data_IF_225462866514
#
_entry.id   IF_225462866514
#
_cell.length_a   1.000
_cell.length_b   1.000
_cell.length_c   1.000
_cell.angle_alpha   90.00
_cell.angle_beta   90.00
_cell.angle_gamma   90.00
#
_symmetry.space_group_name_H-M   'P 1'
#
loop_
_entity.id
_entity.type
_entity.pdbx_description
1 polymer ?
#
# COMPACT_ATOMS: atom_id res chain seq x y z
N UNK A 1 -25.75 -13.69 -6.52
CA UNK A 1 -26.07 -13.59 -5.04
C UNK A 1 -25.58 -14.23 -4.11
N UNK A 2 -24.23 -14.07 -3.80
CA UNK A 2 -23.17 -14.37 -2.62
C UNK A 2 -24.04 -14.27 -1.39
N UNK A 3 -24.52 -15.53 -0.48
CA UNK A 3 -24.75 -14.78 0.71
C UNK A 3 -23.98 -13.84 1.61
N UNK A 4 -24.77 -12.90 2.13
CA UNK A 4 -23.97 -12.24 2.98
C UNK A 4 -23.99 -12.95 4.50
N UNK A 5 -22.80 -13.38 4.48
CA UNK A 5 -22.22 -14.21 5.34
C UNK A 5 -21.18 -13.14 6.78
N UNK A 6 -22.33 -13.24 7.47
CA UNK A 6 -21.95 -12.51 8.86
C UNK A 6 -20.95 -12.91 9.61
N UNK A 7 -19.27 -13.06 8.72
CA UNK A 7 -18.38 -13.66 9.11
C UNK A 7 -17.62 -13.53 10.69
N UNK A 8 -17.60 -12.07 10.90
CA UNK A 8 -17.14 -11.62 11.97
C UNK A 8 -17.39 -10.36 12.72
N UNK A 9 -18.78 -11.36 13.56
CA UNK A 9 -19.08 -10.89 14.85
C UNK A 9 -18.57 -11.42 15.98
N UNK A 10 -17.24 -12.20 15.73
CA UNK A 10 -16.42 -12.15 17.05
C UNK A 10 -15.88 -11.27 17.67
N UNK A 11 -16.13 -11.11 19.15
CA UNK A 11 -15.26 -10.34 19.71
C UNK A 11 -13.45 -10.36 19.60
N UNK A 12 -13.19 -9.26 19.58
CA UNK A 12 -11.45 -9.77 19.30
C UNK A 12 -10.47 -10.19 20.49
N UNK A 13 -11.34 -10.12 21.37
CA UNK A 13 -10.78 -10.29 22.78
C UNK A 13 -11.03 -12.16 22.85
N UNK A 14 -12.01 -12.69 22.65
CA UNK A 14 -12.07 -14.28 21.87
C UNK A 14 -10.95 -15.37 21.66
N UNK A 15 -9.98 -14.12 20.90
CA UNK A 15 -8.87 -14.75 20.11
C UNK A 15 -8.05 -14.55 20.62
N UNK A 16 -7.45 -14.31 22.00
CA UNK A 16 -6.74 -13.89 22.95
C UNK A 16 -6.85 -14.69 24.22
N UNK A 17 -5.91 -15.01 25.14
CA UNK A 17 -5.79 -15.75 26.46
C UNK A 17 -6.25 -15.33 27.34
N UNK A 18 -7.44 -15.82 28.13
CA UNK A 18 -7.34 -14.69 29.67
C UNK A 18 -6.81 -13.88 30.21
N UNK A 19 -5.68 -14.25 30.24
CA UNK A 19 -4.44 -12.95 30.07
C UNK A 19 -3.64 -12.69 29.58
N UNK A 20 -3.90 -11.55 28.71
CA UNK A 20 -3.01 -10.92 27.44
C UNK A 20 -1.74 -10.17 28.26
N UNK A 21 -1.78 -10.58 29.24
CA UNK A 21 -0.71 -9.83 30.09
C UNK A 21 -0.31 -8.14 29.89
N UNK A 22 -1.46 -7.35 29.65
CA UNK A 22 -1.17 -6.17 29.60
C UNK A 22 -1.21 -5.61 31.14
N UNK A 23 -1.25 -4.10 31.11
CA UNK A 23 -1.40 -3.51 32.65
C UNK A 23 -2.72 -3.26 33.08
N UNK A 24 -2.47 -3.57 34.50
CA UNK A 24 -3.83 -3.54 35.06
C UNK A 24 -4.86 -2.43 34.44
N UNK A 25 -6.21 -3.00 34.44
CA UNK A 25 -6.91 -1.89 33.54
C UNK A 25 -7.13 -1.77 32.31
N UNK A 26 -5.98 -2.15 31.75
CA UNK A 26 -6.05 -1.82 30.18
C UNK A 26 -6.82 -2.87 29.78
N UNK A 27 -7.62 -2.74 28.41
CA UNK A 27 -8.52 -3.16 27.88
C UNK A 27 -8.35 -4.12 26.19
N UNK A 28 -8.71 -4.99 26.24
CA UNK A 28 -8.64 -5.56 24.60
C UNK A 28 -9.93 -4.62 24.10
N UNK A 29 -10.16 -4.56 22.72
CA UNK A 29 -11.35 -4.14 22.32
C UNK A 29 -11.28 -3.98 20.64
N UNK A 30 -12.62 -3.53 19.87
CA UNK A 30 -13.17 -3.49 19.11
C UNK A 30 -12.49 -1.98 18.30
N UNK A 31 -12.98 -1.43 17.29
CA UNK A 31 -12.61 -0.02 16.83
C UNK A 31 -14.02 0.19 16.51
N UNK A 32 -14.68 1.60 16.91
CA UNK A 32 -16.01 2.08 16.71
C UNK A 32 -15.56 2.89 15.03
N UNK A 33 -15.53 2.48 13.88
CA UNK A 33 -15.39 3.68 12.77
C UNK A 33 -16.30 4.80 12.43
N UNK A 34 -17.43 4.58 13.18
CA UNK A 34 -18.54 5.93 13.54
C UNK A 34 -18.28 6.87 14.29
N UNK A 35 -17.37 6.57 15.21
CA UNK A 35 -16.76 7.58 16.33
C UNK A 35 -16.04 8.12 15.79
N UNK A 36 -15.97 9.10 15.20
CA UNK A 36 -15.04 10.04 14.48
C UNK A 36 -13.82 10.78 16.34
N UNK A 37 -14.25 10.29 17.12
CA UNK A 37 -12.60 10.58 18.29
C UNK A 37 -11.71 9.50 17.79
N UNK A 38 -12.25 8.07 17.77
CA UNK A 38 -11.25 6.98 17.44
C UNK A 38 -10.89 6.75 16.23
N UNK A 39 -11.46 7.23 15.23
CA UNK A 39 -11.07 7.47 13.79
C UNK A 39 -9.65 8.82 14.31
N UNK A 40 -9.64 9.78 14.76
CA UNK A 40 -8.56 10.85 14.89
C UNK A 40 -7.94 9.92 15.77
N UNK A 41 -8.29 9.68 16.72
CA UNK A 41 -6.86 8.94 17.49
C UNK A 41 -5.85 7.93 16.99
N UNK A 42 -6.99 7.16 15.84
CA UNK A 42 -5.98 6.10 15.48
C UNK A 42 -5.25 6.79 14.18
N UNK A 43 -5.59 7.82 13.50
CA UNK A 43 -4.81 8.85 12.62
C UNK A 43 -3.59 9.23 13.66
N UNK A 44 -4.04 9.91 14.62
CA UNK A 44 -2.70 10.58 15.83
C UNK A 44 -1.88 9.40 16.06
N UNK A 45 -2.09 8.13 16.00
CA UNK A 45 -1.02 6.96 16.34
C UNK A 45 -0.09 6.61 14.26
N UNK A 46 -0.99 6.73 13.35
CA UNK A 46 -0.89 6.65 12.25
C UNK A 46 0.46 7.76 12.11
N UNK A 47 0.38 8.48 11.91
CA UNK A 47 0.99 9.77 11.89
C UNK A 47 2.05 9.50 12.89
N UNK A 48 2.06 9.35 14.02
CA UNK A 48 3.17 8.97 15.24
C UNK A 48 4.24 8.13 14.89
N UNK A 49 3.72 6.87 14.03
CA UNK A 49 4.49 5.87 13.56
C UNK A 49 5.19 6.10 12.23
N UNK A 50 4.44 7.31 11.52
CA UNK A 50 5.18 7.40 10.18
C UNK A 50 6.47 8.79 10.56
N UNK A 51 5.76 9.68 11.50
CA UNK A 51 6.86 10.43 12.33
C UNK A 51 8.37 10.10 12.69
N UNK A 52 8.32 8.66 13.11
CA UNK A 52 9.54 8.07 13.88
C UNK A 52 9.96 6.99 12.67
N UNK A 53 9.87 6.82 11.76
CA UNK A 53 9.85 5.80 10.32
C UNK A 53 10.77 6.38 9.16
N UNK A 54 10.26 7.58 9.33
CA UNK A 54 10.57 8.11 8.28
C UNK A 54 10.70 10.09 8.13
N UNK A 55 10.22 10.83 9.62
CA UNK A 55 10.69 11.94 9.71
C UNK A 55 9.70 12.78 9.49
N UNK A 56 8.42 12.51 9.02
CA UNK A 56 7.14 13.31 8.51
C UNK A 56 6.09 12.10 8.27
N UNK A 57 4.49 12.77 8.49
CA UNK A 57 3.64 12.02 8.31
C UNK A 57 2.74 12.27 7.20
N UNK A 58 1.78 11.45 6.76
CA UNK A 58 1.18 11.84 5.58
C UNK A 58 0.34 11.08 5.52
N UNK A 59 -0.28 10.16 6.44
CA UNK A 59 -1.75 9.11 7.09
C UNK A 59 -2.61 10.68 7.22
N UNK A 60 -3.90 9.94 6.53
CA UNK A 60 -5.10 10.65 6.71
C UNK A 60 -6.04 10.01 7.37
N UNK A 61 -7.46 10.73 7.54
CA UNK A 61 -8.33 9.91 8.33
C UNK A 61 -8.87 8.84 7.20
N UNK A 62 -8.89 9.33 6.04
CA UNK A 62 -9.61 8.23 5.27
C UNK A 62 -8.42 7.09 5.03
N UNK A 63 -6.93 6.98 5.06
CA UNK A 63 -6.35 5.65 5.46
C UNK A 63 -6.87 4.86 6.30
N UNK A 64 -7.56 5.39 7.27
CA UNK A 64 -7.62 5.17 8.63
C UNK A 64 -9.53 4.20 8.40
N UNK A 65 -9.82 4.96 7.92
CA UNK A 65 -11.54 4.15 7.67
C UNK A 65 -11.48 3.55 6.69
N UNK A 66 -10.32 3.44 5.50
CA UNK A 66 -10.06 2.13 5.08
C UNK A 66 -9.97 0.78 5.78
N UNK A 67 -9.26 1.35 6.95
CA UNK A 67 -8.93 -0.01 7.70
C UNK A 67 -9.76 -0.38 8.05
N UNK A 68 -10.69 0.34 8.94
CA UNK A 68 -12.09 0.06 9.62
C UNK A 68 -13.13 0.21 9.14
N UNK A 69 -13.00 0.69 8.12
CA UNK A 69 -14.57 0.57 6.99
C UNK A 69 -14.45 -0.02 5.86
N UNK A 70 -13.31 -0.30 6.00
CA UNK A 70 -13.09 -1.17 4.41
C UNK A 70 -14.14 -2.72 4.19
N UNK A 71 -14.28 -2.72 2.91
CA UNK A 71 -15.09 -3.16 2.11
C UNK A 71 -14.38 -5.12 2.76
N UNK A 72 -15.71 -5.92 3.01
CA UNK A 72 -15.23 -6.94 3.84
C UNK A 72 -13.73 -7.57 3.79
N UNK A 73 -13.76 -8.35 4.74
CA UNK A 73 -12.39 -9.25 4.84
C UNK A 73 -11.00 -8.45 5.79
N UNK A 74 -11.49 -7.78 6.45
CA UNK A 74 -10.43 -6.76 7.23
C UNK A 74 -11.03 -6.96 8.75
N UNK A 75 -10.31 -7.36 9.76
CA UNK A 75 -10.61 -7.86 11.26
C UNK A 75 -9.74 -6.34 12.65
N UNK A 76 -10.30 -5.57 13.13
CA UNK A 76 -9.61 -4.63 14.15
C UNK A 76 -9.24 -5.12 14.90
N UNK A 77 -8.39 -4.65 16.01
CA UNK A 77 -8.24 -5.08 17.36
C UNK A 77 -7.58 -3.28 17.88
N UNK A 78 -7.94 -3.15 19.06
CA UNK A 78 -7.30 -1.89 19.77
C UNK A 78 -7.01 -2.31 21.25
N UNK A 79 -6.02 -1.41 21.72
CA UNK A 79 -5.50 -1.56 23.18
C UNK A 79 -5.29 -0.56 24.03
N UNK A 80 -6.47 -0.52 24.91
CA UNK A 80 -7.09 0.71 25.67
C UNK A 80 -6.18 0.94 26.39
N UNK A 81 -5.87 1.81 27.17
CA UNK A 81 -5.19 2.24 28.71
C UNK A 81 -6.08 2.33 29.64
N UNK A 82 -6.15 2.34 30.53
CA UNK A 82 -6.91 2.41 32.20
C UNK A 82 -7.64 3.79 32.04
N UNK A 83 -7.61 4.72 31.36
CA UNK A 83 -8.13 5.76 31.08
C UNK A 83 -9.06 5.74 29.91
N UNK A 84 -9.14 4.36 28.82
CA UNK A 84 -9.57 3.97 27.90
C UNK A 84 -9.15 4.94 26.61
N UNK A 85 -8.26 5.43 26.90
CA UNK A 85 -7.51 5.59 25.05
C UNK A 85 -6.82 4.73 24.64
N UNK A 86 -6.66 4.82 23.47
CA UNK A 86 -6.40 4.10 22.43
C UNK A 86 -5.20 4.22 22.46
N UNK A 87 -3.83 3.35 22.87
CA UNK A 87 -2.79 3.14 23.00
C UNK A 87 -1.90 2.26 21.48
N UNK A 88 -2.61 1.00 21.33
CA UNK A 88 -2.32 0.00 20.04
C UNK A 88 -3.45 -0.24 19.26
N UNK A 89 -3.02 -0.37 17.83
CA UNK A 89 -3.76 -0.71 16.59
C UNK A 89 -3.33 -2.05 16.16
N UNK A 90 -4.07 -2.81 15.70
CA UNK A 90 -4.06 -3.91 14.43
C UNK A 90 -5.12 -3.63 13.84
N UNK A 91 -4.66 -4.34 12.45
CA UNK A 91 -5.62 -4.48 11.56
C UNK A 91 -5.14 -5.48 10.42
N UNK A 92 -6.23 -6.42 10.56
CA UNK A 92 -5.68 -7.25 9.16
C UNK A 92 -6.60 -7.49 8.17
N UNK A 93 -6.37 -7.65 7.04
CA UNK A 93 -6.58 -7.88 5.48
C UNK A 93 -6.91 -9.37 5.17
N UNK A 94 -7.71 -10.24 5.28
CA UNK A 94 -7.31 -10.93 3.74
C UNK A 94 -7.44 -10.72 2.66
N UNK A 95 -6.18 -10.36 1.94
CA UNK A 95 -5.82 -10.13 0.98
C UNK A 95 -6.08 -11.05 -0.07
N UNK A 96 -5.56 -12.50 -0.48
CA UNK A 96 -5.43 -13.13 -0.84
C UNK A 96 -5.20 -14.88 -0.86
N UNK A 97 -5.85 -15.82 -1.37
CA UNK A 97 -5.52 -17.00 -0.64
C UNK A 97 -4.45 -17.51 -0.41
N UNK A 98 -4.51 -17.59 1.26
CA UNK A 98 -2.99 -17.70 1.73
C UNK A 98 -2.40 -16.65 2.21
N UNK A 99 -2.92 -15.61 1.95
CA UNK A 99 -2.21 -14.22 2.10
C UNK A 99 -2.63 -13.24 2.89
N UNK A 100 -2.44 -12.84 4.23
CA UNK A 100 -2.99 -11.67 4.70
C UNK A 100 -2.08 -10.55 5.54
N UNK A 101 -2.81 -9.21 4.42
CA UNK A 101 -1.53 -7.73 4.95
C UNK A 101 -2.28 -7.86 6.58
N UNK A 102 -1.32 -7.23 7.13
CA UNK A 102 -1.45 -6.54 8.90
C UNK A 102 -0.97 -5.58 9.01
N UNK A 103 -1.34 -4.41 9.56
CA UNK A 103 -1.18 -3.24 9.94
C UNK A 103 -0.46 -3.57 11.89
N UNK A 104 0.46 -2.84 12.06
CA UNK A 104 0.38 -2.75 13.21
C UNK A 104 1.31 -1.59 14.00
N UNK A 105 0.35 -0.88 14.98
CA UNK A 105 0.67 0.11 15.53
C UNK A 105 0.70 0.20 16.92
N UNK A 106 1.87 0.80 17.86
CA UNK A 106 2.19 0.89 19.08
C UNK A 106 2.20 2.61 19.10
N UNK A 107 1.51 2.90 20.18
CA UNK A 107 1.74 4.38 20.97
C UNK A 107 3.75 4.54 21.47
N UNK A 108 4.08 5.58 20.75
CA UNK A 108 5.40 6.12 20.45
C UNK A 108 5.40 6.55 21.91
N UNK A 109 4.52 6.77 22.33
CA UNK A 109 4.76 7.81 24.12
C UNK A 109 5.02 7.03 25.14
N UNK A 110 4.77 5.48 24.71
CA UNK A 110 4.90 4.06 26.04
C UNK A 110 6.25 3.76 26.21
N UNK A 111 6.10 3.41 27.48
CA UNK A 111 7.23 3.13 28.29
C UNK A 111 7.74 1.73 27.20
N UNK A 112 9.21 1.15 26.73
CA UNK A 112 9.19 0.19 25.83
C UNK A 112 8.37 -1.21 26.75
N UNK A 113 8.60 -1.52 27.75
CA UNK A 113 7.73 -2.80 28.30
C UNK A 113 6.17 -2.71 28.30
N UNK A 114 6.09 -1.82 28.26
CA UNK A 114 4.20 -1.73 27.90
C UNK A 114 4.14 -1.60 26.70
N UNK A 115 4.69 -0.95 25.70
CA UNK A 115 5.03 -0.86 24.40
C UNK A 115 4.99 -2.55 23.46
N UNK A 116 5.66 -3.05 24.58
CA UNK A 116 6.00 -4.57 24.19
C UNK A 116 4.91 -5.82 24.23
N UNK A 117 4.45 -5.23 25.64
CA UNK A 117 3.26 -5.84 25.90
C UNK A 117 1.80 -5.61 25.22
N UNK A 118 1.77 -4.18 24.91
CA UNK A 118 0.47 -4.05 23.48
C UNK A 118 1.09 -4.72 22.28
N UNK A 119 2.23 -4.65 21.74
CA UNK A 119 2.73 -5.40 20.58
C UNK A 119 2.43 -6.99 20.61
N UNK A 120 2.95 -7.60 21.84
CA UNK A 120 2.56 -9.19 22.00
C UNK A 120 1.57 -9.38 22.00
N UNK A 121 0.48 -8.51 22.40
CA UNK A 121 -1.44 -9.13 21.93
C UNK A 121 -1.39 -8.82 20.90
N UNK A 122 -1.18 -7.94 20.09
CA UNK A 122 -1.35 -7.23 18.63
C UNK A 122 -1.06 -9.07 17.78
N UNK A 123 0.04 -9.39 18.02
CA UNK A 123 0.47 -9.91 17.19
C UNK A 123 -0.09 -11.69 17.44
N UNK A 124 -0.43 -12.14 18.96
CA UNK A 124 -1.36 -13.07 18.80
C UNK A 124 -2.46 -12.77 18.66
N UNK A 125 -3.30 -11.63 18.54
CA UNK A 125 -4.17 -12.10 18.14
C UNK A 125 -4.12 -11.92 15.93
N UNK A 126 -3.27 -11.29 15.52
CA UNK A 126 -3.12 -11.51 13.94
C UNK A 126 -2.70 -13.03 13.60
N UNK A 127 -1.59 -13.69 14.79
CA UNK A 127 -1.83 -14.93 14.71
C UNK A 127 -3.24 -15.66 14.79
N UNK A 128 -4.07 -16.01 15.38
CA UNK A 128 -5.28 -15.85 15.70
C UNK A 128 -6.31 -16.02 14.71
N UNK A 129 -6.19 -14.80 14.28
CA UNK A 129 -6.98 -14.51 12.66
C UNK A 129 -6.20 -15.01 11.62
N UNK A 130 -5.10 -15.69 11.25
CA UNK A 130 -4.64 -15.51 10.68
C UNK A 130 -4.53 -17.64 10.69
N UNK A 131 -5.03 -18.06 11.60
CA UNK A 131 -5.26 -19.42 11.46
C UNK A 131 -7.05 -19.69 11.58
N UNK A 132 -7.81 -19.12 11.67
CA UNK A 132 -8.79 -18.95 11.51
C UNK A 132 -9.71 -18.60 10.22
N UNK A 133 -9.26 -17.54 9.54
CA UNK A 133 -8.99 -17.42 8.06
C UNK A 133 -8.19 -18.44 7.23
N UNK A 134 -7.40 -19.66 7.57
CA UNK A 134 -6.61 -20.27 6.89
C UNK A 134 -7.51 -21.50 6.95
N UNK A 135 -8.48 -22.14 8.29
CA UNK A 135 -9.11 -22.81 8.74
C UNK A 135 -10.55 -22.89 7.86
N UNK A 136 -10.77 -21.55 7.77
CA UNK A 136 -12.23 -21.29 6.74
C UNK A 136 -12.47 -22.02 5.39
N UNK A 137 -10.85 -21.52 4.97
CA UNK A 137 -10.25 -21.33 3.26
C UNK A 137 -9.68 -22.88 3.42
N UNK A 138 -9.61 -24.02 4.43
CA UNK A 138 -9.13 -25.25 4.30
C UNK A 138 -7.20 -25.17 3.98
N UNK A 139 -6.46 -24.07 4.35
CA UNK A 139 -5.29 -23.91 3.65
C UNK A 139 -4.71 -24.68 5.04
N UNK A 140 -3.24 -25.38 4.75
CA UNK A 140 -2.19 -25.95 5.74
C UNK A 140 -1.60 -24.63 6.25
N UNK A 141 -1.59 -23.55 5.57
CA UNK A 141 -0.70 -22.05 5.99
C UNK A 141 -1.24 -21.27 5.75
N UNK A 142 -1.39 -20.11 6.29
CA UNK A 142 -1.63 -19.14 5.96
C UNK A 142 -0.37 -17.93 6.12
N UNK A 143 -0.57 -17.09 5.58
CA UNK A 143 0.80 -16.08 5.74
C UNK A 143 0.72 -15.10 5.81
N UNK A 144 1.26 -14.09 7.00
CA UNK A 144 0.82 -12.47 7.57
C UNK A 144 1.95 -11.86 6.93
N UNK A 145 1.82 -10.87 6.01
CA UNK A 145 2.83 -9.90 5.54
C UNK A 145 2.53 -8.74 5.91
N UNK A 146 3.45 -7.98 6.40
CA UNK A 146 3.44 -6.61 7.20
C UNK A 146 4.67 -6.08 6.48
N UNK A 147 4.68 -4.07 7.13
CA UNK A 147 5.81 -3.47 6.56
C UNK A 147 6.25 -3.21 8.22
N UNK A 148 7.97 -2.62 7.70
CA UNK A 148 8.31 -1.55 8.60
C UNK A 148 9.20 -1.21 8.20
N UNK A 149 9.36 0.35 8.70
CA UNK A 149 10.61 1.30 8.36
C UNK A 149 11.86 1.01 8.90
N UNK A 150 12.83 0.93 7.57
CA UNK A 150 14.11 0.01 7.76
C UNK A 150 14.87 0.64 9.24
N UNK A 151 14.97 2.14 9.68
CA UNK A 151 15.31 2.32 10.19
C UNK A 151 14.72 2.14 12.10
N UNK A 152 13.40 1.58 12.01
CA UNK A 152 12.78 1.23 13.28
C UNK A 152 13.00 -0.07 14.23
N UNK A 153 13.88 0.08 14.86
CA UNK A 153 14.20 -1.02 15.82
C UNK A 153 13.77 -1.54 16.61
N UNK A 154 12.68 -0.59 17.08
CA UNK A 154 11.46 -1.34 18.04
C UNK A 154 10.83 -1.79 17.35
N UNK A 155 10.08 -1.79 16.25
CA UNK A 155 9.47 -2.69 15.48
C UNK A 155 10.22 -3.84 14.78
N UNK A 156 11.61 -3.68 14.35
CA UNK A 156 11.73 -4.84 14.12
C UNK A 156 12.63 -6.09 15.08
N UNK A 157 12.48 -5.51 16.20
CA UNK A 157 12.75 -6.48 18.05
C UNK A 157 11.80 -7.15 17.83
N UNK A 158 10.37 -6.67 17.98
CA UNK A 158 9.06 -7.08 17.69
C UNK A 158 8.85 -7.71 17.05
N UNK A 159 8.79 -7.79 15.53
CA UNK A 159 8.90 -8.68 14.79
C UNK A 159 9.60 -9.87 14.42
N UNK A 160 10.91 -9.71 15.02
CA UNK A 160 12.02 -11.12 15.29
C UNK A 160 11.68 -11.80 16.33
N UNK A 161 11.10 -10.96 17.35
CA UNK A 161 10.31 -11.66 18.70
C UNK A 161 8.62 -12.60 18.53
N UNK A 162 7.90 -11.79 17.25
CA UNK A 162 7.19 -13.00 16.72
C UNK A 162 7.36 -13.75 15.93
N UNK A 163 8.65 -13.60 15.83
CA UNK A 163 8.87 -14.81 14.49
C UNK A 163 9.13 -14.58 13.08
N UNK A 164 8.53 -13.66 12.20
CA UNK A 164 8.88 -13.01 11.09
C UNK A 164 9.77 -12.48 11.06
N UNK A 165 9.98 -13.28 9.30
CA UNK A 165 11.73 -12.99 8.73
C UNK A 165 11.27 -11.97 7.47
N UNK A 166 12.46 -10.95 7.79
CA UNK A 166 12.68 -9.75 6.68
C UNK A 166 12.39 -10.72 5.39
N UNK A 167 11.80 -10.20 4.52
CA UNK A 167 11.94 -10.36 2.80
C UNK A 167 12.30 -9.74 1.99
N UNK A 168 12.30 -8.27 2.00
CA UNK A 168 12.36 -7.66 0.78
C UNK A 168 12.57 -6.00 1.34
N UNK A 169 12.97 -5.25 0.66
CA UNK A 169 13.54 -3.88 0.83
C UNK A 169 12.83 -2.80 -0.06
N UNK A 170 12.32 -2.18 0.06
CA UNK A 170 12.08 -1.12 -0.69
C UNK A 170 12.39 0.56 -0.72
N UNK A 171 12.96 0.59 -1.53
CA UNK A 171 13.24 2.00 -1.75
C UNK A 171 12.27 3.30 -2.01
N UNK A 172 11.48 3.62 -1.00
CA UNK A 172 10.42 4.77 -1.28
C UNK A 172 11.35 6.04 -1.92
N UNK A 173 11.43 6.14 -2.85
CA UNK A 173 11.97 7.08 -4.12
C UNK A 173 11.14 8.84 -4.63
N UNK A 174 11.86 9.69 -4.76
CA UNK A 174 10.89 10.55 -4.89
C UNK A 174 12.29 11.64 -5.81
N UNK A 175 11.50 12.51 -6.96
CA UNK A 175 11.98 13.58 -6.96
C UNK A 175 11.48 15.04 -7.44
N UNK A 176 11.82 16.38 -7.05
CA UNK A 176 11.33 17.45 -7.11
C UNK A 176 10.78 17.45 -8.88
N UNK A 177 10.45 18.33 -9.03
CA UNK A 177 9.38 18.78 -10.39
C UNK A 177 8.97 20.01 -10.00
N UNK A 178 9.86 20.95 -11.21
CA UNK A 178 9.84 22.01 -11.66
C UNK A 178 8.66 22.90 -12.73
N UNK A 179 7.84 23.89 -12.77
CA UNK A 179 6.95 24.12 -13.18
C UNK A 179 7.55 23.82 -15.64
N UNK A 180 8.86 24.23 -15.88
CA UNK A 180 9.20 24.09 -16.98
C UNK A 180 9.23 22.52 -17.49
N UNK A 181 8.99 21.54 -17.02
CA UNK A 181 8.98 20.40 -17.07
C UNK A 181 8.14 19.97 -17.60
N UNK A 182 6.70 20.54 -17.93
CA UNK A 182 5.73 20.55 -18.76
C UNK A 182 6.08 20.31 -20.08
N UNK A 183 7.25 20.67 -20.62
CA UNK A 183 7.95 20.61 -21.76
C UNK A 183 8.55 19.90 -21.79
N UNK A 184 8.27 18.60 -21.34
CA UNK A 184 8.94 17.23 -21.14
C UNK A 184 8.36 16.29 -22.38
N UNK A 185 7.12 16.42 -22.17
CA UNK A 185 6.30 15.84 -23.95
C UNK A 185 5.50 17.38 -24.23
N UNK A 186 5.30 17.00 -25.21
CA UNK A 186 4.01 17.93 -26.07
C UNK A 186 2.88 18.09 -25.63
N UNK A 187 2.34 16.73 -24.68
CA UNK A 187 0.93 16.91 -24.41
C UNK A 187 1.19 15.69 -23.36
N UNK A 188 0.71 15.56 -22.21
CA UNK A 188 0.95 14.78 -21.37
C UNK A 188 -0.37 13.44 -21.20
N UNK A 189 -1.61 14.32 -22.32
CA UNK A 189 -2.94 13.35 -22.64
C UNK A 189 -2.37 12.37 -23.74
N UNK A 190 -1.55 12.73 -25.15
CA UNK A 190 -1.55 12.29 -26.21
C UNK A 190 -0.10 11.82 -26.42
N UNK A 191 1.03 11.79 -27.13
CA UNK A 191 1.81 11.96 -27.95
C UNK A 191 2.70 10.87 -28.44
N UNK A 192 3.75 11.21 -29.34
CA UNK A 192 4.60 9.81 -29.63
C UNK A 192 5.55 10.05 -30.13
N UNK A 193 6.86 9.22 -29.77
CA UNK A 193 8.24 8.95 -29.91
C UNK A 193 8.57 8.25 -30.46
N UNK A 194 9.58 7.80 -31.52
CA UNK A 194 10.66 7.03 -31.58
C UNK A 194 9.50 5.43 -32.13
N UNK A 195 8.08 5.61 -32.93
CA UNK A 195 7.27 4.79 -32.64
C UNK A 195 6.79 4.03 -31.76
N UNK A 196 6.81 4.74 -30.08
CA UNK A 196 6.03 4.39 -29.43
C UNK A 196 4.36 5.36 -29.11
N UNK A 197 3.42 5.39 -29.08
CA UNK A 197 2.31 6.49 -28.72
C UNK A 197 2.26 5.92 -27.18
N UNK A 198 2.11 6.80 -26.52
CA UNK A 198 1.72 7.12 -25.14
C UNK A 198 0.48 8.21 -25.05
N UNK A 199 -0.28 7.63 -24.14
CA UNK A 199 -1.63 8.17 -24.14
C UNK A 199 -2.61 8.17 -22.53
N UNK A 200 -3.34 8.96 -22.46
CA UNK A 200 -4.39 8.44 -20.94
C UNK A 200 -5.13 7.86 -21.33
N UNK A 201 -5.39 6.74 -20.49
CA UNK A 201 -6.79 5.93 -20.71
C UNK A 201 -7.90 7.08 -21.19
N UNK A 202 -8.38 6.23 -22.35
CA UNK A 202 -9.81 6.73 -22.10
C UNK A 202 -10.38 6.46 -21.62
N UNK A 203 -11.73 7.99 -21.05
CA UNK A 203 -12.78 7.69 -20.10
C UNK A 203 -14.37 8.28 -20.90
N UNK A 204 -15.07 7.64 -20.61
CA UNK A 204 -16.61 7.59 -20.86
C UNK A 204 -17.21 9.02 -20.35
N UNK A 205 -18.24 9.89 -20.93
CA UNK A 205 -18.49 11.13 -20.54
C UNK A 205 -19.11 11.13 -18.49
N UNK A 206 -19.24 9.96 -18.16
CA UNK A 206 -19.32 9.98 -16.24
C UNK A 206 -17.75 10.09 -15.82
N UNK A 207 -16.68 9.96 -16.72
CA UNK A 207 -15.39 9.97 -15.97
C UNK A 207 -14.80 8.94 -15.58
N UNK A 208 -15.43 7.85 -15.56
CA UNK A 208 -15.06 6.02 -15.47
C UNK A 208 -14.08 5.87 -16.87
N UNK A 209 -12.90 5.12 -16.70
CA UNK A 209 -12.00 4.92 -17.90
C UNK A 209 -13.00 3.80 -18.45
N UNK A 210 -12.66 3.76 -19.92
CA UNK A 210 -13.39 3.02 -20.90
C UNK A 210 -12.46 1.65 -20.69
N UNK A 211 -13.75 0.14 -20.10
CA UNK A 211 -13.03 -1.22 -20.15
C UNK A 211 -12.13 -1.87 -20.59
N UNK A 212 -12.02 -1.33 -21.95
CA UNK A 212 -11.14 -1.80 -23.40
C UNK A 212 -9.67 -1.63 -22.51
N UNK A 213 -9.67 -0.42 -22.55
CA UNK A 213 -8.27 0.72 -21.88
C UNK A 213 -7.64 -0.04 -20.17
N UNK A 214 -9.01 -0.11 -19.54
CA UNK A 214 -8.49 -0.72 -18.58
C UNK A 214 -7.98 -2.05 -18.75
N UNK A 215 -8.85 -2.94 -18.97
CA UNK A 215 -8.21 -4.45 -19.33
C UNK A 215 -6.68 -4.12 -19.78
N UNK A 216 -6.48 -3.73 -20.57
CA UNK A 216 -5.18 -3.73 -21.64
C UNK A 216 -3.74 -3.21 -20.40
N UNK A 217 -4.80 -1.89 -19.60
CA UNK A 217 -4.09 -1.71 -18.36
C UNK A 217 -3.59 -2.91 -17.52
N UNK A 218 -4.31 -3.53 -16.90
CA UNK A 218 -4.37 -5.09 -16.32
C UNK A 218 -3.44 -6.18 -16.99
N UNK A 219 -3.68 -5.66 -17.88
CA UNK A 219 -2.90 -7.11 -19.06
C UNK A 219 -1.54 -6.59 -18.92
N UNK A 220 -1.45 -5.75 -19.43
CA UNK A 220 0.30 -4.93 -19.36
C UNK A 220 0.67 -5.36 -18.00
N UNK A 221 -0.12 -5.16 -16.96
CA UNK A 221 0.77 -5.22 -15.63
C UNK A 221 0.89 -6.54 -15.03
N UNK A 222 0.34 -7.48 -15.44
CA UNK A 222 0.05 -8.34 -14.88
C UNK A 222 1.46 -9.45 -16.00
N UNK A 223 1.32 -9.16 -17.49
CA UNK A 223 2.85 -9.34 -18.05
C UNK A 223 4.11 -9.14 -17.47
N UNK A 224 3.76 -7.91 -17.21
CA UNK A 224 4.86 -7.02 -16.60
C UNK A 224 5.70 -7.38 -15.51
N UNK A 225 5.18 -8.19 -14.40
CA UNK A 225 5.33 -8.45 -12.98
C UNK A 225 5.23 -10.04 -12.53
N UNK A 226 5.18 -11.13 -14.05
CA UNK A 226 4.91 -12.44 -14.01
C UNK A 226 6.13 -12.56 -12.63
N UNK A 227 7.68 -12.49 -13.39
CA UNK A 227 8.95 -12.95 -12.13
C UNK A 227 8.52 -11.87 -10.88
N UNK A 228 7.46 -10.92 -10.40
CA UNK A 228 8.11 -10.29 -9.18
C UNK A 228 7.72 -10.76 -8.61
N UNK A 229 8.00 -10.75 -6.94
CA UNK A 229 8.16 -11.25 -6.04
C UNK A 229 7.01 -10.93 -5.40
N UNK A 230 6.17 -12.46 -4.88
CA UNK A 230 4.84 -12.40 -4.02
C UNK A 230 3.73 -12.15 -5.42
N UNK A 231 4.20 -12.23 -6.73
CA UNK A 231 2.63 -11.89 -7.75
C UNK A 231 2.26 -13.07 -7.24
N UNK A 232 0.93 -13.07 -7.17
CA UNK A 232 -0.61 -13.71 -7.18
C UNK A 232 -1.51 -13.69 -8.55
N UNK A 233 -1.85 -14.53 -9.25
CA UNK A 233 -2.17 -13.76 -10.71
C UNK A 233 -3.41 -13.31 -9.89
N UNK A 234 -4.01 -12.05 -10.09
CA UNK A 234 -5.20 -11.52 -9.38
C UNK A 234 -6.19 -11.21 -10.64
N UNK A 235 -7.08 -11.23 -10.10
CA UNK A 235 -8.25 -11.21 -11.38
C UNK A 235 -8.71 -9.65 -12.09
N UNK A 236 -9.04 -8.91 -12.98
CA UNK A 236 -9.18 -8.09 -13.10
C UNK A 236 -10.41 -7.32 -12.62
N UNK A 237 -11.29 -8.01 -11.80
CA UNK A 237 -12.37 -7.64 -10.72
C UNK A 237 -11.88 -7.45 -9.48
N UNK A 238 -10.53 -8.13 -8.79
CA UNK A 238 -9.91 -8.05 -7.65
C UNK A 238 -8.62 -6.65 -7.72
N UNK A 239 -8.13 -6.32 -8.78
CA UNK A 239 -7.73 -5.42 -9.48
C UNK A 239 -8.20 -3.84 -9.62
N UNK A 240 -9.36 -4.13 -9.88
CA UNK A 240 -10.36 -2.65 -9.84
C UNK A 240 -10.66 -2.53 -8.46
N UNK A 241 -11.00 -3.44 -7.89
CA UNK A 241 -11.83 -3.34 -6.68
C UNK A 241 -10.92 -2.63 -5.21
N UNK A 242 -9.32 -3.46 -5.69
CA UNK A 242 -8.05 -2.88 -4.84
C UNK A 242 -8.15 -1.55 -4.96
N UNK A 243 -7.92 -0.77 -6.41
CA UNK A 243 -7.29 0.13 -6.79
C UNK A 243 -8.49 1.42 -5.99
N UNK A 244 -10.17 0.86 -6.19
CA UNK A 244 -10.34 1.60 -5.58
C UNK A 244 -10.88 1.87 -3.87
N UNK A 245 -9.78 1.28 -3.33
CA UNK A 245 -9.45 1.73 -2.03
C UNK A 245 -8.59 2.21 -1.54
N UNK A 246 -7.93 2.69 -2.62
CA UNK A 246 -6.75 3.48 -1.93
C UNK A 246 -7.48 5.38 -2.31
N UNK A 247 -7.00 5.73 -1.54
CA UNK A 247 -8.32 7.24 -1.05
C UNK A 247 -7.90 7.67 -1.84
N UNK A 248 -5.92 7.95 -2.41
CA UNK A 248 -5.64 9.02 -3.45
C UNK A 248 -5.62 8.56 -4.76
N UNK A 249 -6.48 7.47 -5.29
CA UNK A 249 -6.72 7.17 -6.45
C UNK A 249 -7.07 8.00 -7.30
N UNK A 250 -7.10 7.80 -8.98
CA UNK A 250 -7.36 8.70 -9.53
C UNK A 250 -7.53 8.06 -10.91
N UNK A 251 -8.45 8.45 -11.51
CA UNK A 251 -9.00 7.47 -13.05
C UNK A 251 -7.80 8.67 -14.06
N UNK A 252 -8.03 9.86 -13.94
CA UNK A 252 -7.22 11.08 -15.13
C UNK A 252 -5.63 10.83 -14.66
N UNK A 253 -5.32 9.64 -14.10
CA UNK A 253 -3.87 9.37 -13.88
C UNK A 253 -3.26 8.37 -14.03
N UNK A 254 -3.78 7.59 -15.68
CA UNK A 254 -3.57 6.25 -15.79
C UNK A 254 -3.10 6.76 -16.95
N UNK A 255 -1.92 5.70 -17.56
CA UNK A 255 -1.17 5.98 -19.08
C UNK A 255 -1.31 4.40 -19.56
N UNK A 256 -1.34 4.58 -21.14
CA UNK A 256 -0.89 3.33 -21.94
C UNK A 256 0.24 3.75 -22.56
N UNK A 257 1.45 3.16 -23.06
CA UNK A 257 2.23 3.12 -24.30
C UNK A 257 1.93 2.06 -25.17
N UNK A 258 1.64 2.35 -26.48
CA UNK A 258 1.87 1.45 -27.34
C UNK A 258 2.82 1.44 -28.38
N UNK A 259 2.75 0.43 -28.60
CA UNK A 259 3.89 -0.56 -29.75
C UNK A 259 3.15 -0.94 -31.12
N UNK A 260 3.73 -0.35 -32.21
CA UNK A 260 3.18 -0.91 -33.26
C UNK A 260 1.51 -1.32 -32.88
N UNK A 261 0.89 -0.20 -32.54
CA UNK A 261 -0.70 -0.68 -31.95
C UNK A 261 -1.23 -1.34 -31.37
N UNK A 262 -0.04 -2.01 -30.39
CA UNK A 262 -0.64 -2.92 -29.06
C UNK A 262 -0.02 -2.25 -28.05
N UNK A 263 -1.11 -2.35 -26.93
CA UNK A 263 -0.81 -1.91 -25.71
C UNK A 263 0.71 -3.04 -25.30
N UNK A 264 1.87 -2.18 -24.79
CA UNK A 264 3.06 -2.64 -24.27
C UNK A 264 3.47 -2.02 -23.27
N UNK A 265 3.18 -1.14 -22.35
CA UNK A 265 3.59 -0.63 -21.27
C UNK A 265 2.26 0.21 -20.75
N UNK A 266 1.97 0.52 -19.48
CA UNK A 266 1.24 1.04 -18.26
C UNK A 266 1.49 1.41 -17.48
N UNK A 267 1.44 2.86 -16.77
CA UNK A 267 1.35 3.59 -15.89
C UNK A 267 0.43 3.79 -15.12
N UNK A 268 -0.04 3.64 -13.66
CA UNK A 268 -0.93 3.87 -12.95
C UNK A 268 -0.36 5.01 -11.68
N UNK A 269 -0.75 6.36 -11.69
CA UNK A 269 -0.74 6.84 -10.65
C UNK A 269 -2.04 7.47 -9.73
N UNK A 270 -1.01 8.06 -9.04
CA UNK A 270 -1.94 8.82 -7.56
C UNK A 270 -1.89 9.90 -7.28
N UNK A 271 -2.60 10.82 -6.63
CA UNK A 271 -2.08 11.61 -5.71
C UNK A 271 -1.73 11.32 -4.53
N UNK A 272 -0.16 12.31 -4.15
CA UNK A 272 0.23 12.20 -2.72
C UNK A 272 0.02 13.63 -2.38
N UNK A 273 -1.28 13.54 -1.51
CA UNK A 273 -1.60 14.48 -0.95
C UNK A 273 -0.85 15.58 0.61
N UNK A 274 -0.66 16.97 0.44
CA UNK A 274 -0.10 17.43 1.39
C UNK A 274 -0.63 18.51 1.71
N UNK A 275 -0.39 18.01 3.36
CA UNK A 275 -1.01 19.20 4.61
C UNK A 275 -0.06 20.05 4.40
N UNK A 276 0.67 20.61 3.99
CA UNK A 276 1.62 21.92 4.12
C UNK A 276 2.46 21.81 2.49
N UNK A 277 1.67 22.43 1.31
CA UNK A 277 2.40 23.07 0.20
C UNK A 277 1.70 21.84 -0.79
N UNK A 278 2.07 22.23 -2.34
CA UNK A 278 1.62 21.33 -3.48
C UNK A 278 1.33 19.95 -3.29
N UNK A 279 0.38 19.09 -3.73
CA UNK A 279 0.32 17.63 -3.63
C UNK A 279 1.51 17.21 -4.52
N UNK A 280 1.88 16.00 -4.39
CA UNK A 280 2.60 15.05 -5.62
C UNK A 280 1.96 14.00 -6.06
N UNK A 281 2.51 14.13 -7.09
CA UNK A 281 2.32 12.84 -7.96
C UNK A 281 2.49 11.11 -7.56
N UNK A 282 2.44 10.15 -7.73
CA UNK A 282 3.30 9.24 -7.14
C UNK A 282 2.80 7.94 -8.06
N UNK A 283 3.51 6.91 -8.76
CA UNK A 283 3.57 6.07 -9.59
C UNK A 283 3.14 4.93 -8.63
N UNK A 284 2.11 4.40 -8.69
CA UNK A 284 1.57 2.86 -8.32
C UNK A 284 1.87 1.75 -8.52
N UNK A 285 1.91 1.67 -10.54
CA UNK A 285 2.33 0.79 -10.71
C UNK A 285 3.17 1.55 -12.53
N UNK A 286 3.97 0.80 -12.58
CA UNK A 286 4.87 0.85 -14.02
C UNK A 286 5.28 -0.47 -14.59
N UNK A 287 3.94 -0.95 -15.65
CA UNK A 287 4.66 -2.06 -16.43
C UNK A 287 5.39 -1.79 -17.25
N UNK A 288 5.91 -2.59 -18.27
CA UNK A 288 6.77 -3.02 -19.85
C UNK A 288 6.36 -4.09 -20.04
N UNK A 289 5.93 -4.33 -21.01
CA UNK A 289 5.93 -6.02 -21.30
C UNK A 289 7.66 -6.45 -22.28
N UNK A 290 8.24 -7.48 -21.71
CA UNK A 290 9.18 -7.77 -22.34
C UNK A 290 9.84 -7.35 -23.83
N UNK A 291 8.81 -7.88 -24.50
CA UNK A 291 8.44 -7.71 -25.91
C UNK A 291 9.09 -6.06 -26.78
N UNK A 292 8.41 -5.00 -25.47
CA UNK A 292 8.49 -3.70 -25.94
C UNK A 292 10.04 -2.85 -24.74
N UNK A 293 10.50 -3.47 -24.12
CA UNK A 293 11.59 -3.18 -23.24
C UNK A 293 13.08 -2.63 -24.48
N UNK A 294 13.84 -1.68 -23.84
CA UNK A 294 14.76 -0.98 -24.47
C UNK A 294 13.94 0.16 -25.74
N UNK A 295 12.75 0.22 -25.84
CA UNK A 295 12.33 0.80 -27.24
C UNK A 295 11.96 2.31 -26.58
N UNK A 296 12.39 2.68 -24.61
CA UNK A 296 12.27 3.95 -24.25
C UNK A 296 10.83 4.35 -23.44
N UNK A 297 9.86 3.12 -23.59
CA UNK A 297 8.70 2.96 -22.92
C UNK A 297 8.45 3.22 -21.46
N UNK A 298 9.76 3.13 -20.80
CA UNK A 298 9.39 3.30 -19.11
C UNK A 298 9.90 4.64 -18.99
N UNK A 299 10.84 5.10 -20.29
CA UNK A 299 11.27 6.37 -19.84
C UNK A 299 10.41 7.51 -20.70
N UNK A 300 9.75 7.55 -21.25
CA UNK A 300 8.31 8.33 -22.07
C UNK A 300 6.94 8.22 -21.37
N UNK A 301 6.75 6.64 -20.74
CA UNK A 301 6.07 7.21 -19.44
C UNK A 301 6.06 7.98 -17.80
N UNK A 302 7.33 7.97 -17.47
CA UNK A 302 7.79 8.89 -16.05
C UNK A 302 7.94 10.08 -17.01
N UNK A 303 8.49 10.32 -18.23
CA UNK A 303 8.61 12.11 -18.73
C UNK A 303 6.64 12.33 -18.51
N UNK A 304 5.97 11.75 -19.05
CA UNK A 304 4.52 12.07 -19.09
C UNK A 304 3.75 12.19 -17.63
N UNK A 305 4.26 11.16 -17.02
CA UNK A 305 3.75 11.58 -15.53
C UNK A 305 4.45 12.52 -14.73
N UNK A 306 5.64 13.30 -15.15
CA UNK A 306 6.51 14.31 -14.97
C UNK A 306 5.65 15.81 -15.20
N UNK A 307 5.37 16.02 -16.42
CA UNK A 307 4.91 16.82 -17.13
C UNK A 307 3.62 16.83 -16.36
N UNK A 308 2.68 15.88 -16.73
CA UNK A 308 1.24 16.14 -16.05
C UNK A 308 1.53 16.59 -14.48
N UNK A 309 2.23 16.23 -13.76
CA UNK A 309 2.46 16.66 -12.55
C UNK A 309 3.17 18.80 -12.33
N UNK A 310 3.63 18.86 -13.43
CA UNK A 310 4.24 20.35 -13.70
C UNK A 310 2.78 20.75 -14.55
N UNK A 311 2.17 20.05 -14.80
CA UNK A 311 1.17 21.28 -15.48
C UNK A 311 0.27 21.22 -14.70
N UNK A 312 -0.41 20.12 -13.20
CA UNK A 312 -0.60 19.93 -12.31
C UNK A 312 -0.49 21.15 -10.97
N UNK A 313 0.56 21.75 -11.49
CA UNK A 313 1.58 22.50 -10.28
C UNK A 313 2.03 21.66 -9.06
N UNK A 314 1.84 20.14 -9.41
CA UNK A 314 2.79 19.64 -8.24
C UNK A 314 3.94 19.80 -8.47
N UNK A 315 4.63 19.50 -6.95
CA UNK A 315 6.21 19.70 -6.87
C UNK A 315 7.23 18.53 -6.83
N UNK A 316 6.18 17.26 -7.13
CA UNK A 316 7.01 15.91 -6.89
C UNK A 316 6.13 14.98 -7.61
N UNK A 317 7.13 14.10 -8.05
CA UNK A 317 6.88 12.40 -8.27
C UNK A 317 7.62 11.30 -7.48
N UNK A 318 6.73 10.80 -6.96
CA UNK A 318 7.21 9.20 -6.24
C UNK A 318 7.18 8.19 -6.60
N UNK A 319 7.74 7.32 -5.85
CA UNK A 319 7.59 5.70 -6.27
C UNK A 319 8.22 4.51 -5.35
N UNK A 320 7.62 3.89 -5.26
CA UNK A 320 8.27 2.67 -4.57
C UNK A 320 9.41 1.44 -5.72
N UNK A 321 10.26 1.21 -5.25
CA UNK A 321 11.06 0.55 -6.18
C UNK A 321 11.64 -0.71 -5.44
N UNK A 322 11.74 -2.51 -5.26
CA UNK A 322 12.04 -3.18 -5.26
C UNK A 322 13.64 -2.74 -5.28
N UNK A 323 14.49 -3.24 -4.13
CA UNK A 323 16.46 -2.78 -4.07
C UNK A 323 16.86 -3.96 -4.38
N UNK A 324 16.00 -5.15 -4.29
CA UNK A 324 16.93 -6.48 -4.39
C UNK A 324 16.26 -7.12 -5.86
N UNK A 325 15.49 -6.06 -6.77
CA UNK A 325 14.97 -6.18 -8.34
C UNK A 325 16.12 -6.71 -9.41
N UNK A 326 16.20 -7.34 -9.74
CA UNK A 326 17.04 -7.57 -11.10
C UNK A 326 16.78 -7.14 -12.41
N UNK A 327 16.10 -6.65 -12.47
CA UNK A 327 15.63 -5.82 -13.85
C UNK A 327 16.88 -4.53 -13.40
N UNK A 328 17.11 -4.06 -12.56
CA UNK A 328 17.85 -2.68 -12.64
C UNK A 328 16.95 -1.24 -13.11
N UNK A 329 15.98 -1.10 -12.80
CA UNK A 329 14.99 -0.38 -12.91
C UNK A 329 15.67 1.01 -11.92
N UNK A 330 16.42 0.34 -10.70
CA UNK A 330 16.40 2.12 -10.15
C UNK A 330 17.63 2.60 -10.67
N UNK A 331 18.43 2.05 -11.26
CA UNK A 331 19.12 2.85 -12.69
C UNK A 331 18.76 3.59 -13.41
N UNK A 332 17.46 3.33 -13.74
CA UNK A 332 16.48 4.81 -14.58
C UNK A 332 15.79 5.84 -13.80
N UNK A 333 15.50 5.34 -12.57
CA UNK A 333 14.72 6.42 -11.55
C UNK A 333 16.49 7.32 -11.34
N UNK A 334 17.10 6.80 -10.78
CA UNK A 334 18.31 7.62 -10.42
C UNK A 334 19.03 8.56 -11.76
N UNK A 335 18.92 7.89 -12.71
CA UNK A 335 19.32 8.64 -14.10
C UNK A 335 18.26 9.52 -14.40
N UNK A 336 16.83 9.54 -14.10
CA UNK A 336 16.02 10.36 -13.92
C UNK A 336 15.77 11.79 -13.24
N UNK A 337 16.94 11.75 -12.23
CA UNK A 337 16.73 12.50 -11.15
C UNK A 337 16.09 12.02 -9.87
N UNK A 338 15.61 10.65 -9.82
CA UNK A 338 15.11 10.41 -8.50
C UNK A 338 15.73 9.65 -7.59
N UNK A 339 15.60 10.08 -5.99
CA UNK A 339 16.82 10.03 -4.84
C UNK A 339 15.79 9.39 -3.81
N UNK A 340 16.51 8.06 -2.79
CA UNK A 340 15.75 7.67 -1.99
C UNK A 340 15.18 8.35 -0.97
N UNK A 341 14.36 8.46 -0.77
CA UNK A 341 13.88 9.55 1.10
C UNK A 341 14.13 8.26 2.26
N UNK A 342 13.75 7.09 2.28
CA UNK A 342 13.61 6.86 3.13
C UNK A 342 13.53 5.05 2.33
N UNK A 343 13.34 4.32 3.47
CA UNK A 343 13.54 2.69 3.29
C UNK A 343 12.56 1.66 3.93
N UNK A 344 11.81 1.18 3.31
CA UNK A 344 10.78 0.02 3.53
C UNK A 344 11.16 -1.41 3.69
N UNK A 345 10.35 -1.97 4.93
CA UNK A 345 11.02 -3.74 4.56
C UNK A 345 9.65 -4.08 4.38
N UNK A 346 9.78 -5.63 3.69
CA UNK A 346 8.45 -6.36 3.90
C UNK A 346 8.90 -7.25 5.06
N UNK A 347 8.13 -7.65 6.29
CA UNK A 347 8.42 -8.99 6.62
C UNK A 347 7.42 -9.88 6.61
N UNK A 348 7.04 -11.41 6.93
CA UNK A 348 6.56 -12.34 6.81
C UNK A 348 6.38 -13.38 7.99
N UNK A 349 5.46 -14.06 8.31
CA UNK A 349 5.26 -15.07 9.04
C UNK A 349 4.27 -16.08 8.43
N UNK A 350 4.62 -17.40 8.26
CA UNK A 350 3.59 -18.53 7.50
C UNK A 350 3.41 -19.17 9.34
N UNK A 351 1.90 -19.21 9.25
CA UNK A 351 1.40 -19.66 10.19
C UNK A 351 0.57 -20.92 9.96
N UNK A 352 1.03 -21.83 10.38
CA UNK A 352 0.31 -23.78 10.44
C UNK A 352 -1.25 -23.14 10.33
N UNK A 353 -1.97 -24.12 9.96
CA UNK A 353 -3.56 -23.53 10.11
C UNK A 353 -4.01 -24.87 11.13
#
# INVERSE_FOLDING_TARGET
MIPEDNRFESDPAEALPEDPGLPRGWEVGTVDGDDPAQVERLTELLRAHERAGRGWASGSEDDVLVEVHGLEMRENIVVRDDAGVIRAWGSVHDRAVGRMLYVHIVDRALADTIAGECSDVLFEWAHAQARQVGAERGLAVQQIDTGAFQDDERQHAWLAAAEFAKVRTWWQMSRSVIAEEVELVPDPDAWTRDGVQFRLVRREAGGMPDEVDLRAVHDVLEGAFTDHFNSAEETFHEFLHRLREDPGHRWDHWWLAEVDGEAAGALVGTVSESTKGPDGSYVSYLGVLETARGRGVAKGLLNTIIADAAARGRDRVGLEVDADSPTGADGLYVAMGWGTKYTTESWHKDVLV
#
